data_IF_066554107940
#
_entry.id   IF_066554107940
#
_cell.length_a   1.000
_cell.length_b   1.000
_cell.length_c   1.000
_cell.angle_alpha   90.00
_cell.angle_beta   90.00
_cell.angle_gamma   90.00
#
_symmetry.space_group_name_H-M   'P 1'
#
loop_
_entity.id
_entity.type
_entity.pdbx_description
1 polymer ?
#
# COMPACT_ATOMS: atom_id res chain seq x y z
N UNK A 1 21.50 22.94 -24.69
CA UNK A 1 20.41 23.05 -23.61
C UNK A 1 19.21 22.45 -24.02
N UNK A 2 18.28 21.77 -23.20
CA UNK A 2 17.40 21.31 -23.44
C UNK A 2 16.16 22.49 -23.18
N UNK A 3 15.21 22.81 -24.25
CA UNK A 3 14.47 24.39 -23.89
C UNK A 3 13.34 24.07 -22.74
N UNK A 4 12.84 25.25 -22.67
CA UNK A 4 12.78 25.44 -21.14
C UNK A 4 10.89 24.53 -21.51
N UNK A 5 10.65 23.67 -20.28
CA UNK A 5 8.66 23.56 -20.03
C UNK A 5 7.78 24.10 -21.10
N UNK A 6 7.72 25.67 -20.92
CA UNK A 6 6.73 26.62 -21.30
C UNK A 6 6.95 26.73 -22.68
N UNK A 7 8.24 26.43 -23.62
CA UNK A 7 8.50 26.34 -25.30
C UNK A 7 7.71 25.20 -26.18
N UNK A 8 7.07 24.35 -24.96
CA UNK A 8 6.61 23.08 -26.05
C UNK A 8 4.51 23.37 -26.53
N UNK A 9 5.09 24.18 -27.90
CA UNK A 9 3.89 24.55 -28.65
C UNK A 9 4.01 23.27 -29.72
N UNK A 10 3.03 22.97 -30.20
CA UNK A 10 2.79 22.30 -31.63
C UNK A 10 3.35 23.53 -32.62
N UNK A 11 4.33 23.05 -32.96
CA UNK A 11 5.12 24.14 -34.21
C UNK A 11 7.06 24.17 -33.71
N UNK A 12 6.97 23.97 -32.96
CA UNK A 12 8.70 24.19 -32.50
C UNK A 12 9.34 23.10 -33.28
N UNK A 13 10.59 23.39 -34.20
CA UNK A 13 11.18 22.83 -34.53
C UNK A 13 12.24 21.98 -34.28
N UNK A 14 12.21 22.13 -32.53
CA UNK A 14 13.58 20.95 -31.92
C UNK A 14 12.95 20.09 -30.83
N UNK A 15 11.06 19.84 -31.16
CA UNK A 15 10.88 18.46 -30.22
C UNK A 15 10.31 17.46 -31.76
N UNK A 16 10.48 16.80 -30.97
CA UNK A 16 10.45 15.03 -32.08
C UNK A 16 8.80 15.15 -31.15
N UNK A 17 7.99 14.94 -32.73
CA UNK A 17 6.54 14.22 -32.39
C UNK A 17 6.35 13.17 -31.15
N UNK A 18 7.67 11.99 -30.79
CA UNK A 18 7.47 10.84 -30.11
C UNK A 18 8.02 11.61 -28.44
N UNK A 19 8.70 12.65 -28.69
CA UNK A 19 8.53 13.39 -27.01
C UNK A 19 7.21 13.81 -26.67
N UNK A 20 7.07 15.14 -27.32
CA UNK A 20 5.63 15.12 -26.62
C UNK A 20 4.62 14.10 -26.57
N UNK A 21 4.25 12.72 -27.53
CA UNK A 21 3.47 12.05 -26.97
C UNK A 21 3.92 11.63 -26.22
N UNK A 22 5.34 11.16 -25.82
CA UNK A 22 5.76 10.06 -24.24
C UNK A 22 5.54 11.22 -23.07
N UNK A 23 5.66 12.42 -23.19
CA UNK A 23 5.02 13.93 -22.56
C UNK A 23 3.81 13.59 -21.56
N UNK A 24 2.53 13.27 -22.86
CA UNK A 24 1.59 13.24 -22.31
C UNK A 24 1.12 11.93 -21.74
N UNK A 25 1.82 11.08 -22.47
CA UNK A 25 1.54 9.44 -21.87
C UNK A 25 2.04 9.57 -20.58
N UNK A 26 3.16 10.10 -20.08
CA UNK A 26 3.64 10.15 -18.79
C UNK A 26 2.61 10.96 -17.65
N UNK A 27 1.97 11.98 -18.09
CA UNK A 27 1.20 12.89 -17.02
C UNK A 27 -0.21 11.83 -17.06
N UNK A 28 -0.21 11.46 -17.96
CA UNK A 28 -1.51 10.43 -17.69
C UNK A 28 -1.57 9.63 -16.99
N UNK A 29 -0.39 9.04 -17.07
CA UNK A 29 0.31 7.83 -16.53
C UNK A 29 0.19 8.40 -14.85
N UNK A 30 0.88 9.07 -14.77
CA UNK A 30 1.18 10.09 -13.14
C UNK A 30 -0.25 10.03 -12.77
N UNK A 31 -1.03 11.04 -13.26
CA UNK A 31 -2.32 11.24 -12.64
C UNK A 31 -3.51 10.19 -12.42
N UNK A 32 -3.15 8.66 -13.51
CA UNK A 32 -4.25 7.89 -13.15
C UNK A 32 -3.67 7.31 -12.01
N UNK A 33 -2.21 7.36 -11.50
CA UNK A 33 -1.76 6.51 -10.03
C UNK A 33 -2.15 7.28 -9.26
N UNK A 34 -1.76 8.62 -9.32
CA UNK A 34 -2.14 9.42 -8.09
C UNK A 34 -3.47 9.58 -7.85
N UNK A 35 -4.65 9.29 -8.98
CA UNK A 35 -6.07 9.22 -8.71
C UNK A 35 -6.29 7.70 -7.58
N UNK A 36 -5.72 6.42 -8.35
CA UNK A 36 -5.59 4.99 -7.83
C UNK A 36 -5.89 5.38 -6.42
N UNK A 37 -4.54 5.77 -6.15
CA UNK A 37 -3.85 6.09 -4.40
C UNK A 37 -4.52 6.74 -3.76
N UNK A 38 -5.23 7.59 -4.04
CA UNK A 38 -6.24 8.68 -3.32
C UNK A 38 -7.22 7.78 -3.19
N UNK A 39 -7.46 7.53 -3.72
CA UNK A 39 -9.03 6.13 -3.26
C UNK A 39 -8.71 5.00 -2.76
N UNK A 40 -7.51 4.36 -2.90
CA UNK A 40 -6.88 3.30 -2.23
C UNK A 40 -7.06 3.80 -0.68
N UNK A 41 -6.42 5.63 -0.40
CA UNK A 41 -6.13 5.78 0.93
C UNK A 41 -7.70 6.21 1.63
N UNK A 42 -8.77 6.46 1.29
CA UNK A 42 -9.67 6.32 1.31
C UNK A 42 -10.30 5.07 2.03
N UNK A 43 -10.57 3.99 0.88
CA UNK A 43 -10.37 2.35 1.56
C UNK A 43 -9.88 2.38 2.56
N UNK A 44 -8.55 2.62 2.85
CA UNK A 44 -7.31 1.98 3.33
C UNK A 44 -8.29 2.64 5.21
N UNK A 45 -8.51 4.28 5.06
CA UNK A 45 -8.75 4.85 5.81
C UNK A 45 -10.44 5.34 6.31
N UNK A 46 -11.08 4.19 6.01
CA UNK A 46 -12.76 3.71 6.04
C UNK A 46 -12.44 2.63 6.59
N UNK A 47 -11.75 1.34 6.15
CA UNK A 47 -11.30 0.03 6.67
C UNK A 47 -10.45 0.12 8.14
N UNK A 48 -9.61 1.17 8.62
CA UNK A 48 -9.52 1.37 9.95
C UNK A 48 -10.29 1.39 10.85
N UNK A 49 -11.42 2.66 10.35
CA UNK A 49 -12.24 2.99 10.76
C UNK A 49 -13.07 1.62 11.69
N UNK A 50 -13.86 0.97 10.39
CA UNK A 50 -14.27 -0.67 10.83
C UNK A 50 -13.48 -1.11 11.39
N UNK A 51 -12.37 -1.79 11.17
CA UNK A 51 -11.44 -2.89 12.28
C UNK A 51 -11.35 -2.15 13.52
N UNK A 52 -11.29 -0.89 14.32
CA UNK A 52 -11.47 -0.01 15.50
C UNK A 52 -12.50 0.27 15.97
N UNK A 53 -13.52 -0.11 15.26
CA UNK A 53 -15.09 -0.39 15.72
C UNK A 53 -15.16 -2.11 16.17
N UNK A 54 -14.85 -2.69 15.40
CA UNK A 54 -14.96 -3.83 15.96
C UNK A 54 -14.08 -4.42 17.24
N UNK A 55 -13.08 -3.87 17.07
CA UNK A 55 -12.29 -4.00 18.71
C UNK A 55 -13.21 -3.40 20.00
N UNK A 56 -14.28 -2.59 19.63
CA UNK A 56 -14.74 -1.98 20.70
C UNK A 56 -16.32 -3.24 20.88
N UNK A 57 -16.35 -4.19 20.44
CA UNK A 57 -17.27 -4.89 20.67
C UNK A 57 -16.66 -6.38 21.57
N UNK A 58 -16.85 -6.31 23.19
CA UNK A 58 -15.97 -7.33 23.57
C UNK A 58 -15.85 -8.36 23.72
N UNK A 59 -16.66 -9.38 22.27
CA UNK A 59 -16.79 -10.87 22.66
C UNK A 59 -16.04 -10.40 20.96
N UNK A 60 -15.72 -9.67 20.56
CA UNK A 60 -14.78 -10.01 19.16
C UNK A 60 -13.19 -9.40 19.67
N UNK A 61 -13.19 -8.40 20.73
CA UNK A 61 -11.74 -8.30 21.19
C UNK A 61 -11.24 -9.26 22.44
N UNK A 62 -12.26 -10.18 22.71
CA UNK A 62 -11.43 -11.32 23.97
C UNK A 62 -11.31 -12.14 22.87
N UNK A 63 -12.14 -12.75 21.83
CA UNK A 63 -12.38 -13.75 21.06
C UNK A 63 -10.16 -13.75 20.19
N UNK A 64 -9.35 -15.32 20.20
CA UNK A 64 -7.75 -14.48 20.36
C UNK A 64 -7.40 -14.67 18.06
N UNK A 65 -8.63 -15.71 17.36
CA UNK A 65 -8.47 -16.09 16.14
C UNK A 65 -9.07 -14.35 15.76
N UNK A 66 -10.38 -13.69 16.13
CA UNK A 66 -11.29 -12.43 15.66
C UNK A 66 -9.96 -10.97 16.06
N UNK A 67 -9.44 -10.95 16.56
CA UNK A 67 -8.45 -10.13 17.51
C UNK A 67 -7.07 -10.06 16.45
N UNK A 68 -6.86 -11.50 15.97
CA UNK A 68 -5.40 -11.71 15.94
C UNK A 68 -5.49 -11.31 14.41
N UNK A 69 -6.94 -11.65 13.72
CA UNK A 69 -7.64 -11.31 12.14
C UNK A 69 -7.84 -9.75 11.84
N UNK A 70 -7.82 -9.30 12.93
CA UNK A 70 -8.10 -7.90 12.87
C UNK A 70 -7.04 -6.77 13.28
N UNK A 71 -5.97 -7.35 13.68
CA UNK A 71 -4.43 -6.78 14.04
C UNK A 71 -3.86 -6.70 12.80
N UNK A 72 -3.85 -7.89 12.25
CA UNK A 72 -3.14 -8.04 10.97
C UNK A 72 -3.67 -7.34 9.90
N UNK A 73 -5.20 -7.17 9.72
CA UNK A 73 -5.57 -6.40 8.80
C UNK A 73 -5.23 -4.99 9.18
N UNK A 74 -5.70 -4.74 10.54
CA UNK A 74 -5.27 -3.05 10.65
C UNK A 74 -4.08 -2.90 10.19
N UNK A 75 -2.74 -4.03 10.98
CA UNK A 75 -1.33 -3.39 10.36
C UNK A 75 -1.70 -2.66 8.98
N UNK A 76 -1.88 -4.08 8.09
CA UNK A 76 -1.93 -3.72 6.43
C UNK A 76 -2.76 -2.77 6.36
N UNK A 77 -3.44 -2.29 6.74
CA UNK A 77 -4.43 -0.89 6.06
C UNK A 77 -3.30 0.05 6.76
N UNK A 78 -2.58 0.39 7.96
CA UNK A 78 -1.86 1.23 8.25
C UNK A 78 -0.50 1.43 7.32
N UNK A 79 -0.42 0.61 7.16
CA UNK A 79 0.70 0.18 5.61
C UNK A 79 0.71 0.95 4.66
N UNK A 80 -0.66 0.39 4.07
CA UNK A 80 -1.25 0.36 2.32
C UNK A 80 -1.51 2.26 2.81
N UNK A 81 -2.30 2.93 3.40
CA UNK A 81 -2.48 4.48 3.96
C UNK A 81 -0.69 4.53 4.02
N UNK A 82 -0.11 4.74 4.68
CA UNK A 82 1.42 5.00 5.14
C UNK A 82 2.18 4.92 3.43
N UNK A 83 2.24 4.12 2.36
CA UNK A 83 2.50 4.07 0.89
C UNK A 83 1.51 4.82 0.63
N UNK A 84 0.60 5.04 -0.05
CA UNK A 84 -0.22 5.95 -0.61
C UNK A 84 -0.16 7.45 -0.13
N UNK A 85 -0.27 7.71 0.90
CA UNK A 85 0.13 9.14 1.16
C UNK A 85 2.01 9.43 0.82
N UNK A 86 2.68 8.50 1.29
CA UNK A 86 3.90 9.16 0.68
C UNK A 86 3.77 9.16 -1.07
N UNK A 87 3.47 8.33 -1.61
CA UNK A 87 3.64 8.37 -2.83
C UNK A 87 2.60 9.63 -3.67
N UNK A 88 1.78 9.73 -3.31
CA UNK A 88 0.56 11.14 -3.62
C UNK A 88 1.61 12.58 -3.48
N UNK A 89 2.40 12.31 -2.36
CA UNK A 89 3.64 13.06 -2.31
C UNK A 89 4.80 13.63 -3.06
N UNK A 90 5.13 12.34 -3.29
CA UNK A 90 6.64 11.99 -4.23
C UNK A 90 6.68 12.37 -5.63
N UNK A 91 5.47 11.32 -6.02
CA UNK A 91 4.99 11.58 -7.33
C UNK A 91 3.89 12.86 -7.42
N UNK A 92 3.67 13.16 -7.24
CA UNK A 92 3.29 14.24 -7.38
C UNK A 92 3.54 15.24 -7.90
N UNK A 93 4.52 15.70 -8.06
CA UNK A 93 6.33 16.27 -8.36
C UNK A 93 6.61 15.59 -9.56
N UNK A 94 6.46 14.10 -9.49
CA UNK A 94 7.13 13.43 -10.74
C UNK A 94 6.58 14.17 -12.53
N UNK A 95 5.69 15.00 -12.33
CA UNK A 95 5.24 15.85 -13.54
C UNK A 95 6.34 16.25 -14.94
N UNK A 96 7.23 16.33 -14.24
CA UNK A 96 8.54 16.81 -15.41
C UNK A 96 9.08 15.92 -16.36
N UNK A 97 9.26 16.01 -17.66
CA UNK A 97 9.83 15.53 -18.36
C UNK A 97 11.23 14.93 -17.89
N UNK A 98 12.14 15.82 -17.21
CA UNK A 98 13.41 15.32 -16.94
C UNK A 98 13.27 14.26 -15.64
N UNK A 99 12.51 14.43 -15.02
CA UNK A 99 12.14 13.20 -14.04
C UNK A 99 11.78 12.25 -14.60
N UNK A 100 10.90 12.08 -15.90
CA UNK A 100 10.27 10.75 -16.48
C UNK A 100 11.19 10.19 -17.58
N UNK A 101 12.36 10.86 -17.82
CA UNK A 101 13.31 9.85 -18.57
C UNK A 101 14.53 9.58 -17.57
N UNK A 102 14.27 9.91 -16.42
CA UNK A 102 15.33 9.29 -15.29
C UNK A 102 14.54 8.42 -14.65
N UNK A 103 13.19 8.43 -14.23
CA UNK A 103 12.84 7.19 -13.97
C UNK A 103 12.60 6.19 -14.82
N UNK A 104 12.49 6.29 -16.44
CA UNK A 104 12.55 5.29 -17.20
C UNK A 104 13.96 4.76 -17.57
N UNK A 105 14.82 5.60 -17.54
CA UNK A 105 15.99 4.90 -17.45
C UNK A 105 16.59 4.12 -15.92
N UNK A 106 15.78 4.45 -15.07
CA UNK A 106 16.09 3.59 -13.99
C UNK A 106 15.26 2.45 -13.49
N UNK A 107 14.10 2.39 -14.17
CA UNK A 107 13.02 1.37 -14.68
C UNK A 107 13.44 0.26 -15.00
N UNK A 108 14.44 0.65 -16.52
CA UNK A 108 15.31 -0.37 -17.11
C UNK A 108 16.04 -0.94 -16.26
N UNK A 109 17.38 -0.24 -15.53
CA UNK A 109 18.39 -0.66 -14.83
C UNK A 109 17.90 -2.14 -13.78
N UNK A 110 16.68 -1.34 -13.12
CA UNK A 110 16.19 -2.18 -12.16
C UNK A 110 15.64 -3.72 -12.28
N UNK A 111 15.41 -3.73 -13.83
CA UNK A 111 15.11 -5.28 -14.16
C UNK A 111 15.81 -6.45 -13.84
N UNK A 112 16.78 -6.30 -13.21
CA UNK A 112 17.64 -7.67 -12.94
C UNK A 112 16.99 -8.15 -11.06
N UNK A 113 16.50 -7.55 -10.50
CA UNK A 113 16.56 -7.51 -9.41
C UNK A 113 14.95 -8.09 -8.82
N UNK A 114 14.74 -9.61 -9.00
CA UNK A 114 13.36 -10.37 -8.86
C UNK A 114 12.76 -9.95 -7.49
N UNK A 115 13.29 -9.49 -6.41
CA UNK A 115 13.01 -9.45 -5.06
C UNK A 115 12.28 -7.45 -5.42
N UNK A 116 12.81 -6.92 -5.93
CA UNK A 116 12.55 -5.39 -6.00
C UNK A 116 12.55 -4.93 -7.61
N UNK A 117 11.30 -4.62 -7.74
CA UNK A 117 11.17 -3.72 -8.94
C UNK A 117 10.14 -2.91 -8.84
N UNK A 118 10.51 -1.68 -9.95
CA UNK A 118 9.94 -0.36 -9.89
C UNK A 118 8.16 -0.50 -9.84
N UNK A 119 7.27 -1.89 -10.82
CA UNK A 119 6.23 -2.19 -10.12
C UNK A 119 5.79 -3.13 -9.66
N UNK A 120 6.48 -3.62 -8.87
CA UNK A 120 6.14 -3.87 -7.54
C UNK A 120 6.30 -2.44 -6.40
N UNK A 121 6.96 -1.56 -6.54
CA UNK A 121 6.81 -0.22 -5.79
C UNK A 121 5.44 0.22 -5.94
N UNK A 122 5.46 0.72 -7.39
CA UNK A 122 3.97 1.06 -8.29
C UNK A 122 2.41 0.10 -7.16
N UNK A 123 2.69 -1.12 -7.02
CA UNK A 123 1.79 -1.97 -6.51
C UNK A 123 1.30 -2.35 -5.08
N UNK A 124 2.73 -1.76 -4.44
CA UNK A 124 2.61 -1.92 -2.97
C UNK A 124 0.99 -1.89 -2.18
N UNK A 125 0.95 -0.28 -2.63
CA UNK A 125 -0.62 0.28 -1.42
C UNK A 125 -1.61 -0.58 -1.58
N UNK A 126 -1.69 -1.27 -3.16
CA UNK A 126 -2.89 -1.99 -3.45
C UNK A 126 -2.73 -3.35 -2.95
N UNK A 127 -1.36 -4.00 -2.83
CA UNK A 127 -1.21 -5.13 -2.36
C UNK A 127 -1.70 -5.57 -0.89
N UNK A 128 -1.03 -4.72 0.34
CA UNK A 128 -0.93 -4.03 1.28
C UNK A 128 -2.64 -4.43 1.44
N UNK A 129 -3.11 -3.28 0.95
CA UNK A 129 -5.08 -3.02 0.97
C UNK A 129 -5.61 -4.63 1.17
N UNK A 130 -5.27 -4.96 0.30
CA UNK A 130 -5.99 -6.29 -0.78
C UNK A 130 -5.74 -8.00 0.74
N UNK A 131 -4.34 -7.37 1.13
CA UNK A 131 -4.10 -8.22 2.08
C UNK A 131 -4.90 -8.03 3.60
N UNK A 132 -4.76 -6.84 3.89
CA UNK A 132 -6.11 -5.82 5.08
C UNK A 132 -7.18 -6.65 4.75
N UNK A 133 -8.17 -6.82 3.60
CA UNK A 133 -9.58 -6.90 3.17
C UNK A 133 -9.57 -8.38 3.47
N UNK A 134 -8.89 -8.90 3.08
CA UNK A 134 -9.02 -10.72 3.42
C UNK A 134 -8.74 -11.30 4.91
N UNK A 135 -7.73 -10.96 5.44
CA UNK A 135 -7.70 -10.45 7.01
C UNK A 135 -8.97 -9.68 7.68
N UNK A 136 -9.68 -8.94 7.48
CA UNK A 136 -10.95 -8.69 8.34
C UNK A 136 -12.08 -9.55 7.59
N UNK A 137 -12.02 -9.97 6.68
CA UNK A 137 -12.82 -10.83 6.40
C UNK A 137 -13.18 -11.47 7.22
N UNK A 138 -11.69 -12.24 6.89
CA UNK A 138 -11.61 -13.52 8.03
C UNK A 138 -11.75 -13.51 9.46
N UNK A 139 -11.53 -12.01 9.61
CA UNK A 139 -12.05 -11.64 11.51
C UNK A 139 -13.38 -11.46 11.88
N UNK A 140 -14.13 -11.23 10.43
CA UNK A 140 -15.52 -10.99 10.33
C UNK A 140 -16.25 -12.37 10.57
N UNK A 141 -16.01 -13.46 9.64
CA UNK A 141 -15.97 -14.92 9.73
C UNK A 141 -15.80 -15.65 10.82
N UNK A 142 -14.67 -15.52 11.43
CA UNK A 142 -13.84 -15.59 12.41
C UNK A 142 -15.06 -15.23 13.93
N UNK A 143 -15.31 -14.33 13.79
CA UNK A 143 -16.07 -13.78 14.93
C UNK A 143 -17.94 -13.98 15.10
N UNK A 144 -18.39 -14.33 13.92
CA UNK A 144 -19.85 -14.82 13.24
C UNK A 144 -19.65 -16.28 13.61
N UNK A 145 -18.58 -17.24 13.68
CA UNK A 145 -18.64 -18.72 14.26
C UNK A 145 -18.61 -18.73 15.35
N UNK A 146 -18.03 -17.51 15.96
CA UNK A 146 -17.22 -18.14 17.46
C UNK A 146 -18.00 -17.38 18.21
N UNK A 147 -19.16 -16.35 18.04
CA UNK A 147 -20.16 -15.71 18.81
C UNK A 147 -21.17 -15.95 18.23
N UNK A 148 -22.23 -16.05 19.54
CA UNK A 148 -24.15 -16.07 19.65
C UNK A 148 -24.65 -17.39 19.23
N UNK A 149 -24.27 -18.50 19.61
CA UNK A 149 -24.98 -19.34 20.14
C UNK A 149 -25.12 -19.41 21.48
N UNK A 150 -25.67 -19.99 21.71
CA UNK A 150 -26.60 -20.51 23.34
C UNK A 150 -25.56 -21.12 24.41
N UNK A 151 -25.32 -22.16 23.47
CA UNK A 151 -23.83 -23.02 23.88
C UNK A 151 -22.60 -22.76 23.72
N UNK A 152 -22.31 -21.33 23.53
CA UNK A 152 -21.32 -20.80 23.89
C UNK A 152 -20.74 -20.47 25.24
N UNK A 153 -19.66 -20.60 25.51
CA UNK A 153 -18.98 -20.61 26.59
C UNK A 153 -19.01 -19.33 27.02
N UNK A 154 -19.31 -18.71 28.37
CA UNK A 154 -19.39 -17.17 28.71
C UNK A 154 -17.85 -16.16 29.14
N UNK A 155 -16.82 -17.41 28.76
CA UNK A 155 -15.41 -17.27 29.21
C UNK A 155 -14.82 -18.05 28.26
N UNK A 156 -14.24 -18.08 27.07
CA UNK A 156 -13.27 -18.34 26.11
C UNK A 156 -11.83 -18.69 26.73
N UNK A 157 -11.74 -20.09 27.09
CA UNK A 157 -10.05 -20.29 27.73
C UNK A 157 -9.35 -19.46 26.59
N UNK A 158 -8.44 -18.78 26.71
CA UNK A 158 -7.16 -18.32 25.75
C UNK A 158 -6.42 -19.11 25.24
N UNK A 159 -5.79 -18.90 24.22
CA UNK A 159 -5.20 -19.84 23.25
C UNK A 159 -4.02 -20.39 24.30
N UNK A 160 -3.77 -21.33 24.29
CA UNK A 160 -2.87 -22.18 25.25
C UNK A 160 -1.43 -21.40 24.80
N UNK A 161 -0.37 -21.18 25.52
CA UNK A 161 0.79 -20.40 25.64
C UNK A 161 1.51 -20.33 24.04
N UNK A 162 1.52 -21.96 23.81
CA UNK A 162 2.33 -22.37 22.13
C UNK A 162 1.60 -22.11 21.43
N UNK A 163 0.21 -21.98 21.37
CA UNK A 163 -0.75 -21.78 20.28
C UNK A 163 -0.71 -19.72 19.77
N UNK A 164 -0.55 -19.14 20.86
CA UNK A 164 -0.77 -18.13 21.11
C UNK A 164 0.73 -17.35 20.49
N UNK A 165 1.56 -18.05 20.26
CA UNK A 165 3.21 -17.42 19.32
C UNK A 165 2.42 -17.38 18.52
N UNK A 166 2.23 -17.87 17.46
CA UNK A 166 1.94 -18.15 16.62
C UNK A 166 1.16 -16.93 15.66
N UNK A 167 0.22 -16.63 16.26
CA UNK A 167 -0.10 -15.32 15.71
C UNK A 167 0.53 -13.80 16.20
N UNK A 168 1.36 -13.68 17.42
CA UNK A 168 2.22 -13.30 17.54
C UNK A 168 3.35 -12.87 16.70
N UNK A 169 4.25 -14.15 16.19
CA UNK A 169 5.12 -14.28 14.95
C UNK A 169 4.60 -13.77 13.77
N UNK A 170 3.37 -14.09 13.54
CA UNK A 170 2.88 -13.52 12.34
C UNK A 170 1.80 -12.13 12.52
N UNK A 171 2.29 -11.43 12.84
CA UNK A 171 1.44 -10.17 13.44
C UNK A 171 3.05 -9.18 13.25
N UNK A 172 3.97 -9.40 14.42
CA UNK A 172 5.12 -8.97 13.95
C UNK A 172 6.00 -8.84 12.99
N UNK A 173 5.77 -10.26 12.52
CA UNK A 173 6.91 -10.43 10.79
C UNK A 173 6.03 -9.90 9.79
N UNK A 174 4.84 -10.12 9.51
CA UNK A 174 4.20 -8.84 8.51
C UNK A 174 4.50 -7.59 9.06
N UNK A 175 4.15 -6.84 10.22
CA UNK A 175 4.91 -5.55 10.14
C UNK A 175 6.39 -4.97 10.05
N UNK A 176 7.20 -5.91 10.31
CA UNK A 176 8.76 -6.12 9.57
C UNK A 176 9.05 -5.87 8.29
N UNK A 177 8.29 -7.15 7.96
CA UNK A 177 8.51 -7.11 6.28
C UNK A 177 7.80 -5.61 5.49
N UNK A 178 6.86 -5.27 6.03
CA UNK A 178 6.11 -3.92 5.53
C UNK A 178 7.21 -3.04 6.07
N UNK A 179 8.00 -2.48 6.96
CA UNK A 179 9.33 -2.02 7.47
C UNK A 179 9.89 -1.79 6.07
N UNK A 180 10.72 -3.19 6.14
CA UNK A 180 11.37 -3.11 5.28
C UNK A 180 11.68 -2.86 4.04
N UNK A 181 10.09 -3.45 3.22
CA UNK A 181 9.60 -2.06 2.17
C UNK A 181 9.25 -0.62 2.09
N UNK A 182 9.11 -0.43 3.09
CA UNK A 182 8.94 0.87 3.75
C UNK A 182 10.30 1.69 3.20
N UNK A 183 11.47 1.17 4.11
CA UNK A 183 12.60 1.74 4.09
C UNK A 183 13.39 1.86 2.80
N UNK A 184 12.97 0.37 1.54
CA UNK A 184 13.50 -0.01 0.33
C UNK A 184 12.64 1.07 -0.35
N UNK A 185 11.44 1.59 -0.52
CA UNK A 185 10.49 2.61 -1.18
C UNK A 185 11.00 4.34 -1.01
N UNK A 186 11.12 4.53 0.20
CA UNK A 186 12.18 5.49 0.60
C UNK A 186 13.45 5.89 -0.07
N UNK A 187 14.07 4.71 -0.31
CA UNK A 187 15.59 4.75 -0.94
C UNK A 187 15.52 4.97 -2.27
N UNK A 188 14.00 4.28 -2.26
CA UNK A 188 14.24 4.19 -4.10
C UNK A 188 13.75 5.50 -4.44
N UNK A 189 12.74 6.37 -3.98
CA UNK A 189 12.45 7.61 -4.10
C UNK A 189 13.39 8.98 -4.26
N UNK A 190 14.54 8.83 -3.11
CA UNK A 190 15.20 9.63 -2.70
C UNK A 190 15.90 9.46 -4.19
N UNK A 191 16.23 8.69 -4.69
CA UNK A 191 17.21 8.14 -6.31
C UNK A 191 16.36 9.06 -7.26
N UNK A 192 15.10 8.95 -7.29
CA UNK A 192 14.62 9.85 -8.63
C UNK A 192 14.32 11.25 -8.09
N UNK A 193 14.77 11.38 -6.71
CA UNK A 193 14.46 13.02 -6.70
C UNK A 193 15.62 13.90 -6.88
N UNK A 194 16.91 13.38 -6.30
CA UNK A 194 18.21 13.70 -6.67
C UNK A 194 19.19 13.45 -8.29
#
# INVERSE_FOLDING_TARGET
MLPLPEEWTPGSPFVSPALMRFKHSWEEFIDSLLREWKTLNVVSALLLSAILTMFQVPDAATDPLTRTAALLSLICAIMSLSYGCMYIVRFGTMRSMYRASRWAEEAQKTKTFLWWNVWILLAMPVVFMSWSMIFFITAIICYVWRTGSVLDPPEREGLPPKAALGPRIAVTSLFVIGMVYFVLIVKTLKSYGS
#
